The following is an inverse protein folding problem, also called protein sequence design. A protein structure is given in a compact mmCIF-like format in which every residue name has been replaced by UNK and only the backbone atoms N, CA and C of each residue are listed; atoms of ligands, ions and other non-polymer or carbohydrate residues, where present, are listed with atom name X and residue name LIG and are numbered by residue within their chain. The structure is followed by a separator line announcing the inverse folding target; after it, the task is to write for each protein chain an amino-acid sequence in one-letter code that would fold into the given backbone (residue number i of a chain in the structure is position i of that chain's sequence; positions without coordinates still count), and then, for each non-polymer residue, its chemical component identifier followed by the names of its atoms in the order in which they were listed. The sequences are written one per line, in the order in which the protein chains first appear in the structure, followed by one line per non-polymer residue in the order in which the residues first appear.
data_IF_445359670224
#
_entry.id   IF_445359670224
#
_cell.length_a   1.000
_cell.length_b   1.000
_cell.length_c   1.000
_cell.angle_alpha   90.00
_cell.angle_beta   90.00
_cell.angle_gamma   90.00
#
_symmetry.space_group_name_H-M   'P 1'
#
loop_
_entity.id
_entity.type
_entity.pdbx_description
1 polymer ?
#
# COMPACT_ATOMS: atom_id res chain seq x y z
N UNK A 1 2.37 -11.38 -27.24
CA UNK A 1 1.54 -11.11 -25.79
C UNK A 1 1.56 -9.05 -25.59
N UNK A 2 0.39 -8.82 -26.32
CA UNK A 2 1.08 -7.27 -26.24
C UNK A 2 -0.55 -6.65 -25.23
N UNK A 3 -1.57 -7.05 -25.11
CA UNK A 3 -2.39 -6.73 -23.92
C UNK A 3 -1.93 -5.63 -22.96
N UNK A 4 -0.60 -6.04 -22.02
CA UNK A 4 0.02 -5.26 -21.18
C UNK A 4 -0.06 -3.67 -20.73
N UNK A 5 0.48 -3.00 -22.27
CA UNK A 5 0.89 -1.83 -22.26
C UNK A 5 -0.53 -0.71 -22.22
N UNK A 6 -1.81 -1.06 -22.75
CA UNK A 6 -2.93 0.25 -22.78
C UNK A 6 -3.36 0.02 -21.72
N UNK A 7 -3.27 -0.38 -20.46
CA UNK A 7 -3.57 -0.07 -19.28
C UNK A 7 -2.89 0.41 -18.06
N UNK A 8 -1.76 0.47 -18.45
CA UNK A 8 -0.75 1.01 -17.37
C UNK A 8 -0.31 2.44 -18.32
N UNK A 9 -0.31 3.48 -17.54
CA UNK A 9 0.20 5.29 -18.08
C UNK A 9 1.43 5.02 -17.80
N UNK A 10 2.68 5.79 -18.69
CA UNK A 10 3.88 5.71 -18.91
C UNK A 10 4.76 6.18 -17.50
N UNK A 11 4.15 6.95 -16.35
CA UNK A 11 4.61 7.13 -14.89
C UNK A 11 4.39 5.67 -14.34
N UNK A 12 4.08 5.14 -14.26
CA UNK A 12 3.65 3.46 -13.28
C UNK A 12 4.51 2.81 -14.42
N UNK A 13 5.45 2.75 -15.55
CA UNK A 13 5.95 2.14 -16.16
C UNK A 13 7.41 2.89 -15.69
N UNK A 14 7.57 3.96 -15.71
CA UNK A 14 8.54 4.46 -14.95
C UNK A 14 9.45 4.38 -13.46
N UNK A 15 8.07 4.43 -12.58
CA UNK A 15 8.09 3.84 -10.85
C UNK A 15 8.81 2.59 -10.72
N UNK A 16 8.35 1.43 -12.14
CA UNK A 16 8.46 0.09 -12.06
C UNK A 16 10.13 0.35 -12.37
N UNK A 17 10.35 0.69 -13.39
CA UNK A 17 11.69 0.51 -14.04
C UNK A 17 12.81 1.65 -12.91
N UNK A 18 12.18 2.18 -12.51
CA UNK A 18 13.21 3.02 -11.17
C UNK A 18 13.26 2.29 -10.03
N UNK A 19 12.27 1.36 -9.20
CA UNK A 19 12.17 0.58 -8.76
C UNK A 19 12.98 -0.44 -8.75
N UNK A 20 13.19 -1.17 -10.03
CA UNK A 20 13.94 -2.67 -10.42
C UNK A 20 15.35 -2.08 -10.45
N UNK A 21 15.85 -0.58 -10.68
CA UNK A 21 16.93 -0.15 -11.28
C UNK A 21 17.75 0.57 -9.92
N UNK A 22 17.24 1.17 -8.87
CA UNK A 22 17.49 1.91 -7.64
C UNK A 22 17.18 1.43 -6.71
N UNK A 23 16.08 -0.10 -6.81
CA UNK A 23 15.77 -0.59 -5.79
C UNK A 23 15.13 0.20 -4.53
N UNK A 24 14.46 -0.94 -3.59
CA UNK A 24 13.59 -0.57 -2.47
C UNK A 24 14.34 0.48 -1.60
N UNK A 25 15.73 0.44 -1.40
CA UNK A 25 16.08 1.43 -0.16
C UNK A 25 16.57 2.39 -1.11
N UNK A 26 16.37 3.03 -1.94
CA UNK A 26 16.44 4.49 -2.71
C UNK A 26 15.35 5.50 -2.56
N UNK A 27 14.32 4.31 -3.35
CA UNK A 27 12.86 4.89 -3.28
C UNK A 27 12.23 4.94 -1.54
N UNK A 28 12.68 4.34 -1.02
CA UNK A 28 12.62 4.78 0.55
C UNK A 28 13.29 6.03 0.69
N UNK A 29 14.50 6.33 0.54
CA UNK A 29 15.11 7.57 0.78
C UNK A 29 14.41 8.64 -0.48
N UNK A 30 14.39 8.12 -0.99
CA UNK A 30 13.65 9.31 -2.38
C UNK A 30 12.20 10.00 -1.59
N UNK A 31 11.45 9.28 -1.26
CA UNK A 31 10.25 9.16 -0.85
C UNK A 31 10.40 9.78 0.81
N UNK A 32 11.02 9.38 1.58
CA UNK A 32 11.94 9.73 2.90
C UNK A 32 10.35 9.69 4.17
N UNK A 33 10.11 10.58 4.60
CA UNK A 33 9.16 10.66 5.75
C UNK A 33 7.79 10.48 5.47
N UNK A 34 6.96 10.51 3.99
CA UNK A 34 6.19 9.53 3.65
C UNK A 34 5.73 8.16 3.63
N UNK A 35 7.15 7.52 3.48
CA UNK A 35 7.00 6.44 3.72
C UNK A 35 6.47 5.67 5.15
N UNK A 36 7.40 6.50 6.04
CA UNK A 36 7.24 6.57 7.50
C UNK A 36 5.66 6.57 8.23
N UNK A 37 5.05 7.68 7.45
CA UNK A 37 3.67 8.20 7.38
C UNK A 37 3.04 7.25 6.76
N UNK A 38 2.77 6.47 5.51
CA UNK A 38 2.08 5.26 5.28
C UNK A 38 2.30 4.34 5.94
N UNK A 39 3.41 3.91 6.46
CA UNK A 39 3.56 2.62 7.34
C UNK A 39 2.99 3.18 8.50
N UNK A 40 3.11 3.92 9.17
CA UNK A 40 2.19 4.55 10.46
C UNK A 40 0.57 4.07 10.29
N UNK A 41 0.27 5.18 9.20
CA UNK A 41 -0.88 4.71 8.48
C UNK A 41 -2.16 3.59 8.58
N UNK A 42 -1.01 2.17 7.78
CA UNK A 42 -1.32 1.48 7.28
C UNK A 42 -1.35 0.55 9.30
N UNK A 43 -0.11 0.43 9.77
CA UNK A 43 -0.79 0.53 11.29
C UNK A 43 -1.50 0.68 11.96
N UNK A 44 -2.26 1.71 11.92
CA UNK A 44 -3.16 2.72 12.42
C UNK A 44 -4.93 2.31 12.07
N UNK A 45 -4.33 1.94 10.86
CA UNK A 45 -5.57 1.33 9.88
C UNK A 45 -5.66 0.09 10.69
N UNK A 46 -4.94 -1.13 10.10
CA UNK A 46 -4.82 -2.29 10.69
C UNK A 46 -5.22 -2.26 12.06
N UNK A 47 -5.06 -1.77 13.09
CA UNK A 47 -5.30 -2.13 14.19
C UNK A 47 -6.49 -1.53 14.82
N UNK A 48 -6.89 -0.47 13.84
CA UNK A 48 -8.38 -0.26 14.41
C UNK A 48 -9.54 -1.41 12.90
N UNK A 49 -8.83 -1.72 12.26
CA UNK A 49 -9.86 -2.45 11.39
C UNK A 49 -9.79 -4.20 12.78
N UNK A 50 -8.90 -4.40 13.00
CA UNK A 50 -8.57 -5.34 13.83
C UNK A 50 -9.55 -5.66 15.04
N UNK A 51 -9.32 -4.29 15.90
CA UNK A 51 -9.83 -4.21 17.26
C UNK A 51 -11.07 -3.24 17.60
N UNK A 52 -11.50 -2.72 16.43
CA UNK A 52 -12.25 -1.94 16.67
C UNK A 52 -13.18 -2.37 15.50
N UNK A 53 -13.43 -2.69 14.50
CA UNK A 53 -14.30 -2.82 13.31
C UNK A 53 -14.37 -4.45 13.28
N UNK A 54 -13.64 -5.65 13.69
CA UNK A 54 -13.84 -7.28 13.43
C UNK A 54 -15.24 -7.01 14.97
N UNK A 55 -14.84 -6.74 16.04
CA UNK A 55 -15.84 -6.79 17.60
C UNK A 55 -17.17 -6.41 17.33
N UNK A 56 -16.91 -5.21 16.56
CA UNK A 56 -18.02 -4.24 16.53
C UNK A 56 -19.12 -5.35 15.46
N UNK A 57 -18.79 -6.03 14.36
CA UNK A 57 -19.49 -6.16 13.11
C UNK A 57 -19.49 -7.79 14.12
N UNK A 58 -18.68 -8.15 14.90
CA UNK A 58 -19.65 -9.82 15.68
C UNK A 58 -20.60 -9.35 16.47
N UNK A 59 -20.52 -7.77 17.09
CA UNK A 59 -21.50 -8.09 18.21
C UNK A 59 -23.09 -7.27 17.46
N UNK A 60 -22.58 -7.28 16.56
CA UNK A 60 -23.77 -6.49 15.00
C UNK A 60 -24.13 -7.77 14.38
N UNK A 61 -24.32 -8.95 14.91
CA UNK A 61 -24.08 -10.91 14.11
C UNK A 61 -23.73 -10.74 12.68
N UNK A 62 -22.69 -9.81 12.62
CA UNK A 62 -22.82 -9.73 11.10
C UNK A 62 -21.13 -11.00 10.40
N UNK A 63 -20.55 -11.08 11.68
CA UNK A 63 -19.46 -12.00 11.22
C UNK A 63 -19.85 -12.89 12.55
N UNK A 64 -19.31 -14.54 13.15
CA UNK A 64 -19.18 -15.42 13.34
C UNK A 64 -18.04 -16.25 13.70
#
# INVERSE_FOLDING_TARGET
MKFKNVLIPRKIQQLRADLKEKGLKKFVMDMGWKVALGIFLYYLIRDSILYILIPYLIARGMLS
#
